data_IF_559938815554
#
_entry.id   IF_559938815554
#
_cell.length_a   1.000
_cell.length_b   1.000
_cell.length_c   1.000
_cell.angle_alpha   90.00
_cell.angle_beta   90.00
_cell.angle_gamma   90.00
#
_symmetry.space_group_name_H-M   'P 1'
#
loop_
_entity.id
_entity.type
_entity.pdbx_description
1 polymer ?
#
# COMPACT_ATOMS: atom_id res chain seq x y z
N UNK A 1 -16.11 -9.33 16.66
CA UNK A 1 -15.81 -10.73 17.44
C UNK A 1 -14.18 -11.23 17.70
N UNK A 2 -13.54 -10.64 16.67
CA UNK A 2 -11.87 -11.25 16.92
C UNK A 2 -10.83 -11.00 17.33
N UNK A 3 -11.00 -9.78 17.92
CA UNK A 3 -9.76 -8.81 18.89
C UNK A 3 -9.93 -9.37 20.41
N UNK A 4 -10.57 -9.94 21.10
CA UNK A 4 -9.88 -11.07 22.60
C UNK A 4 -9.30 -11.97 22.32
N UNK A 5 -9.59 -12.84 21.10
CA UNK A 5 -8.99 -14.12 21.42
C UNK A 5 -7.54 -13.89 20.84
N UNK A 6 -7.20 -13.07 19.76
CA UNK A 6 -6.09 -12.71 19.59
C UNK A 6 -4.99 -11.75 21.37
N UNK A 7 -5.33 -11.27 21.70
CA UNK A 7 -4.55 -10.91 22.90
C UNK A 7 -4.68 -11.99 24.03
N UNK A 8 -5.63 -12.72 24.18
CA UNK A 8 -5.42 -13.72 25.16
C UNK A 8 -4.80 -14.83 24.95
N UNK A 9 -4.40 -14.99 23.44
CA UNK A 9 -3.04 -15.81 22.59
C UNK A 9 -2.27 -15.17 22.81
N UNK A 10 -2.04 -13.79 22.87
CA UNK A 10 -0.44 -13.39 23.07
C UNK A 10 -0.26 -13.32 24.54
N UNK A 11 -0.87 -13.11 25.45
CA UNK A 11 -0.60 -13.39 27.05
C UNK A 11 0.25 -14.59 27.00
N UNK A 12 -0.78 -15.52 26.53
CA UNK A 12 -0.30 -17.05 27.04
C UNK A 12 0.72 -17.20 26.40
N UNK A 13 1.26 -16.63 25.29
CA UNK A 13 2.38 -17.06 24.87
C UNK A 13 3.62 -16.31 25.49
N UNK A 14 3.34 -15.02 26.36
CA UNK A 14 4.80 -14.51 26.65
C UNK A 14 4.74 -14.58 28.13
N UNK A 15 3.62 -15.32 28.84
CA UNK A 15 3.69 -15.90 30.42
C UNK A 15 4.50 -17.53 29.68
N UNK A 16 4.07 -18.08 29.35
CA UNK A 16 5.18 -19.61 29.16
C UNK A 16 6.55 -19.25 28.14
N UNK A 17 6.62 -18.14 27.35
CA UNK A 17 7.65 -17.70 27.36
C UNK A 17 8.82 -16.91 28.39
N UNK A 18 8.65 -16.25 29.26
CA UNK A 18 8.97 -15.84 30.84
C UNK A 18 9.64 -16.83 31.80
N UNK A 19 8.38 -17.86 31.56
CA UNK A 19 8.47 -18.82 32.79
C UNK A 19 9.58 -19.92 32.16
N UNK A 20 9.82 -20.44 31.01
CA UNK A 20 10.84 -21.09 30.22
C UNK A 20 12.00 -19.97 29.82
N UNK A 21 12.20 -19.15 30.09
CA UNK A 21 13.52 -18.27 30.13
C UNK A 21 13.93 -17.88 31.99
N UNK A 22 13.19 -18.11 32.85
CA UNK A 22 13.72 -17.79 34.16
C UNK A 22 14.29 -19.65 34.39
N UNK A 23 14.07 -20.23 33.65
CA UNK A 23 14.35 -22.06 34.01
C UNK A 23 15.92 -21.79 33.16
N UNK A 24 16.21 -21.33 32.48
CA UNK A 24 17.18 -21.72 31.56
C UNK A 24 18.30 -20.79 31.45
N UNK A 25 19.58 -21.00 32.42
CA UNK A 25 21.06 -20.52 32.69
C UNK A 25 21.42 -20.14 31.14
N UNK A 26 21.12 -19.04 30.87
CA UNK A 26 21.53 -17.92 29.37
C UNK A 26 22.59 -17.39 29.85
N UNK A 27 23.37 -17.47 29.43
CA UNK A 27 24.79 -16.84 29.42
C UNK A 27 24.75 -16.16 28.49
N UNK A 28 25.65 -14.83 28.71
CA UNK A 28 25.35 -13.33 28.62
C UNK A 28 25.71 -13.15 26.71
N UNK A 29 26.37 -14.24 26.47
CA UNK A 29 26.47 -14.66 24.62
C UNK A 29 25.25 -15.04 23.91
N UNK A 30 24.63 -15.96 24.90
CA UNK A 30 23.04 -16.46 24.32
C UNK A 30 22.39 -15.95 23.80
N UNK A 31 21.64 -14.43 24.39
CA UNK A 31 21.03 -13.69 25.04
C UNK A 31 21.39 -12.31 23.85
N UNK A 32 22.99 -12.22 23.68
CA UNK A 32 22.78 -11.61 21.90
C UNK A 32 22.82 -12.14 21.16
N UNK A 33 23.28 -13.08 20.71
CA UNK A 33 22.63 -14.08 19.37
C UNK A 33 21.20 -14.44 19.09
N UNK A 34 20.60 -14.38 20.53
CA UNK A 34 18.73 -14.80 19.91
C UNK A 34 18.74 -13.11 19.92
N UNK A 35 18.84 -12.02 20.82
CA UNK A 35 18.84 -11.04 20.20
C UNK A 35 18.60 -10.36 18.99
N UNK A 36 20.38 -10.82 18.25
CA UNK A 36 19.71 -10.20 16.68
C UNK A 36 19.49 -11.30 15.76
N UNK A 37 19.56 -12.81 16.46
CA UNK A 37 18.20 -13.63 15.27
C UNK A 37 17.12 -12.96 15.51
N UNK A 38 16.53 -12.84 17.01
CA UNK A 38 14.93 -12.36 16.85
C UNK A 38 14.86 -10.95 16.16
N UNK A 39 15.78 -9.97 16.59
CA UNK A 39 15.54 -8.75 15.57
C UNK A 39 15.89 -8.77 14.33
N UNK A 40 16.41 -9.61 13.50
CA UNK A 40 16.24 -10.17 12.22
C UNK A 40 15.02 -11.12 11.93
N UNK A 41 14.59 -11.99 12.54
CA UNK A 41 13.36 -12.87 12.04
C UNK A 41 12.31 -11.97 12.31
N UNK A 42 11.76 -10.61 13.18
CA UNK A 42 11.17 -10.17 13.28
C UNK A 42 11.04 -8.93 12.07
N UNK A 43 12.30 -8.64 11.48
CA UNK A 43 12.18 -7.79 10.58
C UNK A 43 11.96 -8.54 9.07
N UNK A 44 11.99 -10.22 9.51
CA UNK A 44 11.62 -10.87 8.04
C UNK A 44 10.04 -11.34 8.26
N UNK A 45 9.44 -10.98 9.57
CA UNK A 45 7.90 -11.23 9.66
C UNK A 45 6.79 -10.08 9.47
N UNK A 46 7.46 -8.73 9.80
CA UNK A 46 7.14 -7.38 9.24
C UNK A 46 7.20 -7.13 8.07
N UNK A 47 7.23 -7.94 7.13
CA UNK A 47 7.36 -7.95 5.43
C UNK A 47 5.47 -7.38 5.02
N UNK A 48 5.71 -6.32 5.53
CA UNK A 48 4.41 -4.78 5.28
C UNK A 48 4.92 -3.39 4.91
N UNK A 49 6.54 -3.17 4.64
CA UNK A 49 6.82 -1.91 4.55
C UNK A 49 6.16 -1.59 3.14
N UNK A 50 5.27 -0.80 2.89
CA UNK A 50 5.49 -0.16 1.38
C UNK A 50 6.16 0.22 0.55
N UNK A 51 7.23 -0.26 0.04
CA UNK A 51 8.15 -0.05 -0.98
C UNK A 51 7.18 0.57 -2.37
N UNK A 52 7.39 1.82 -2.05
CA UNK A 52 7.08 2.39 -3.54
C UNK A 52 8.66 2.66 -4.44
N UNK A 53 8.02 1.27 -5.22
CA UNK A 53 8.79 0.85 -6.66
C UNK A 53 7.94 1.63 -7.04
N UNK A 54 8.49 2.59 -7.98
CA UNK A 54 8.23 3.21 -9.35
C UNK A 54 9.35 2.66 -10.08
N UNK A 55 8.72 1.62 -10.42
CA UNK A 55 8.64 0.75 -11.95
C UNK A 55 7.94 0.89 -13.24
N UNK A 56 8.37 2.30 -13.79
CA UNK A 56 7.98 2.22 -14.90
C UNK A 56 7.98 1.20 -15.62
N UNK A 57 7.03 0.87 -16.75
CA UNK A 57 7.50 -0.30 -17.79
C UNK A 57 7.53 -1.92 -17.09
N UNK A 58 7.25 -2.22 -16.06
CA UNK A 58 6.72 -3.89 -16.45
C UNK A 58 5.50 -4.20 -17.07
N UNK A 59 5.17 -5.13 -18.41
CA UNK A 59 4.33 -5.36 -19.17
C UNK A 59 2.96 -5.95 -18.27
N UNK A 60 2.66 -6.51 -17.40
CA UNK A 60 2.22 -6.31 -16.18
C UNK A 60 1.71 -6.13 -14.99
N UNK A 61 1.67 -4.62 -15.82
CA UNK A 61 1.06 -3.50 -14.47
C UNK A 61 0.10 -2.54 -15.40
N UNK A 62 -0.73 -1.96 -15.09
CA UNK A 62 -1.69 -1.18 -15.58
C UNK A 62 -2.12 0.04 -14.79
N UNK A 63 -2.10 1.61 -15.19
CA UNK A 63 -2.11 2.47 -14.46
C UNK A 63 -3.52 2.82 -14.72
N UNK A 64 -4.76 3.24 -13.93
CA UNK A 64 -6.07 3.00 -13.85
C UNK A 64 -6.36 5.32 -13.58
N UNK A 65 -7.02 5.58 -14.29
CA UNK A 65 -7.44 7.17 -13.73
C UNK A 65 -8.63 6.74 -12.99
N UNK A 66 -8.45 7.67 -12.52
CA UNK A 66 -10.02 7.82 -11.56
C UNK A 66 -10.49 9.12 -11.46
N UNK A 67 -11.62 9.50 -11.89
CA UNK A 67 -12.20 11.19 -11.53
C UNK A 67 -13.22 10.78 -10.82
N UNK A 68 -13.90 12.32 -10.53
CA UNK A 68 -14.92 12.60 -9.97
C UNK A 68 -14.81 12.03 -8.06
N UNK A 69 -13.64 11.91 -7.76
CA UNK A 69 -13.02 11.93 -6.34
C UNK A 69 -14.08 12.94 -5.20
N UNK A 70 -14.83 12.60 -4.57
CA UNK A 70 -14.74 13.12 -3.40
C UNK A 70 -13.56 13.77 -2.93
N UNK A 71 -13.69 15.08 -2.29
CA UNK A 71 -12.76 15.87 -2.11
C UNK A 71 -12.26 15.50 -0.37
N UNK A 72 -12.85 14.66 0.50
CA UNK A 72 -13.12 13.82 1.33
C UNK A 72 -12.14 12.62 1.30
N UNK A 73 -12.14 12.18 -0.30
CA UNK A 73 -11.27 11.15 -0.39
C UNK A 73 -9.88 10.75 -0.65
N UNK A 74 -9.04 10.19 0.47
CA UNK A 74 -8.09 10.11 1.08
C UNK A 74 -7.13 8.85 -0.33
N UNK A 75 -6.07 8.80 -0.22
CA UNK A 75 -5.52 7.78 -0.63
C UNK A 75 -5.71 6.28 -0.19
N UNK A 76 -5.64 6.30 0.95
CA UNK A 76 -6.01 5.38 1.50
C UNK A 76 -7.07 4.27 1.11
N UNK A 77 -8.23 5.35 1.34
CA UNK A 77 -9.87 5.24 1.18
C UNK A 77 -9.74 4.58 -0.68
N UNK A 78 -9.00 5.34 -1.47
CA UNK A 78 -8.83 4.49 -3.13
C UNK A 78 -8.48 3.10 -2.81
N UNK A 79 -6.99 2.87 -2.31
CA UNK A 79 -6.52 2.00 -2.34
C UNK A 79 -7.19 0.92 -1.66
N UNK A 80 -8.19 0.97 -0.03
CA UNK A 80 -9.13 -0.34 -0.02
C UNK A 80 -10.12 -0.68 -1.33
N UNK A 81 -10.43 0.66 -1.03
CA UNK A 81 -11.37 0.43 -2.69
C UNK A 81 -11.34 -0.58 -3.48
N UNK A 82 -10.00 -0.25 -4.45
CA UNK A 82 -9.27 -0.88 -5.41
C UNK A 82 -8.55 -2.09 -4.94
N UNK A 83 -8.16 -2.32 -4.30
CA UNK A 83 -7.93 -3.60 -3.44
C UNK A 83 -8.86 -4.44 -3.68
N UNK A 84 -10.29 -4.49 -3.16
CA UNK A 84 -11.34 -5.70 -3.27
C UNK A 84 -11.22 -5.78 -5.05
N UNK A 85 -10.66 -5.41 -5.76
CA UNK A 85 -10.69 -6.21 -7.02
C UNK A 85 -9.38 -6.25 -7.96
N UNK A 86 -8.12 -6.48 -6.76
CA UNK A 86 -6.83 -6.82 -7.16
C UNK A 86 -5.89 -6.36 -6.50
N UNK A 87 -4.25 -6.73 -7.21
CA UNK A 87 -3.17 -6.11 -6.09
C UNK A 87 -2.94 -4.63 -6.52
N UNK A 88 -3.32 -3.52 -5.66
CA UNK A 88 -2.61 -2.24 -5.77
C UNK A 88 -1.54 -1.96 -5.77
N UNK A 89 -0.12 -1.51 -6.35
CA UNK A 89 0.85 -1.12 -6.17
C UNK A 89 1.12 0.13 -5.77
N UNK A 90 0.11 1.11 -6.30
CA UNK A 90 0.74 2.63 -5.72
C UNK A 90 -0.70 3.68 -6.11
N UNK A 91 -0.72 4.64 -5.43
CA UNK A 91 -2.15 5.16 -5.80
C UNK A 91 -1.64 6.50 -5.86
N UNK A 92 -1.94 7.51 -6.33
CA UNK A 92 -1.69 9.17 -6.38
C UNK A 92 -2.79 10.03 -6.68
N UNK A 93 -2.69 10.55 -5.84
CA UNK A 93 -3.86 11.58 -5.62
C UNK A 93 -3.59 13.11 -6.20
N UNK A 94 -3.82 13.67 -7.14
CA UNK A 94 -3.71 14.92 -7.86
C UNK A 94 -4.00 16.36 -6.50
N UNK A 95 -3.32 16.83 -5.94
CA UNK A 95 -3.60 17.85 -5.40
C UNK A 95 -3.70 19.66 -6.11
N UNK A 96 -3.87 20.25 -6.44
CA UNK A 96 -3.73 21.89 -6.77
C UNK A 96 -2.44 22.32 -6.20
N UNK A 97 -1.09 22.36 -6.40
CA UNK A 97 -0.06 23.37 -5.99
C UNK A 97 -0.11 24.25 -5.43
N UNK A 98 -0.79 25.78 -6.14
CA UNK A 98 -1.18 26.91 -5.39
C UNK A 98 -2.18 26.96 -4.25
N UNK A 99 -3.27 26.05 -4.38
CA UNK A 99 -3.92 26.02 -3.52
C UNK A 99 -4.47 24.89 -2.32
N UNK A 100 -3.50 23.96 -2.66
CA UNK A 100 -3.51 22.26 -1.74
C UNK A 100 -4.59 21.94 -1.82
N UNK A 101 -5.43 22.08 -2.03
CA UNK A 101 -7.33 21.66 -2.24
C UNK A 101 -6.66 20.26 -3.58
N UNK A 102 -7.82 19.48 -3.02
CA UNK A 102 -7.87 18.05 -3.89
C UNK A 102 -8.37 18.12 -5.26
N UNK A 103 -7.86 17.89 -6.29
CA UNK A 103 -8.33 18.13 -7.81
C UNK A 103 -9.70 17.49 -8.13
N UNK A 104 -10.12 16.27 -7.06
CA UNK A 104 -10.98 15.13 -7.33
C UNK A 104 -10.33 14.25 -8.37
N UNK A 105 -9.49 14.03 -8.06
CA UNK A 105 -9.08 12.93 -9.48
C UNK A 105 -7.60 12.43 -9.03
N UNK A 106 -7.02 11.40 -9.19
CA UNK A 106 -6.48 10.25 -9.05
C UNK A 106 -5.58 9.53 -9.95
N UNK A 107 -4.67 8.92 -9.83
CA UNK A 107 -4.11 7.81 -10.74
C UNK A 107 -3.61 6.40 -9.47
N UNK A 108 -4.03 5.26 -10.27
CA UNK A 108 -4.15 3.79 -9.58
C UNK A 108 -3.44 2.95 -10.38
N UNK A 109 -2.08 2.79 -9.62
CA UNK A 109 -1.16 1.05 -10.30
C UNK A 109 -1.47 -0.09 -10.25
N UNK A 110 -2.26 -0.64 -10.94
CA UNK A 110 -2.13 -2.02 -10.33
C UNK A 110 -1.82 -3.44 -11.74
N UNK A 111 -2.09 -4.33 -11.03
CA UNK A 111 -2.22 -5.63 -12.08
C UNK A 111 -3.22 -5.71 -12.98
N UNK A 112 -2.25 -5.76 -14.53
CA UNK A 112 -2.45 -5.42 -15.74
C UNK A 112 -4.06 -6.16 -15.99
N UNK A 113 -4.10 -7.78 -15.54
CA UNK A 113 -5.26 -8.50 -15.39
C UNK A 113 -6.82 -7.93 -14.77
N UNK A 114 -6.06 -7.10 -13.30
CA UNK A 114 -7.15 -6.67 -12.76
C UNK A 114 -7.86 -5.42 -12.99
N UNK A 115 -6.75 -4.74 -14.05
CA UNK A 115 -7.29 -3.49 -14.35
C UNK A 115 -8.91 -3.32 -15.15
N UNK A 116 -8.33 -4.20 -15.90
CA UNK A 116 -10.59 -4.13 -16.80
C UNK A 116 -11.15 -4.78 -15.87
N UNK A 117 -11.45 -5.58 -15.38
CA UNK A 117 -12.54 -5.91 -14.33
C UNK A 117 -12.91 -4.80 -13.07
N UNK A 118 -11.80 -4.36 -12.79
CA UNK A 118 -11.78 -3.22 -11.52
C UNK A 118 -12.88 -2.00 -12.65
N UNK A 119 -12.19 -1.71 -13.77
CA UNK A 119 -12.76 -0.16 -14.46
C UNK A 119 -14.56 -1.47 -14.50
N UNK A 120 -13.95 -1.97 -14.75
CA UNK A 120 -15.78 -2.36 -15.41
C UNK A 120 -17.20 -2.45 -14.33
N UNK A 121 -16.30 -2.87 -13.14
CA UNK A 121 -17.37 -2.47 -11.80
C UNK A 121 -17.09 -1.24 -10.89
N UNK A 122 -15.98 -0.27 -11.10
CA UNK A 122 -15.98 0.69 -10.09
C UNK A 122 -16.57 2.05 -11.26
N UNK A 123 -16.33 1.94 -12.51
CA UNK A 123 -16.83 3.00 -13.55
C UNK A 123 -18.57 3.08 -13.52
N UNK A 124 -18.81 4.65 -12.91
CA UNK A 124 -19.91 4.78 -12.80
C UNK A 124 -20.69 4.45 -11.26
N UNK A 125 -19.84 3.69 -10.81
CA UNK A 125 -20.19 3.46 -9.27
C UNK A 125 -20.16 4.64 -8.49
N UNK A 126 -21.55 4.86 -7.52
CA UNK A 126 -21.61 5.91 -6.69
C UNK A 126 -21.11 5.36 -5.20
N UNK A 127 -20.27 6.68 -5.08
CA UNK A 127 -19.03 6.48 -3.59
C UNK A 127 -19.16 7.98 -3.36
N UNK A 128 -19.67 7.98 -1.98
CA UNK A 128 -19.49 9.34 -1.03
C UNK A 128 -20.54 10.18 -1.72
N UNK A 129 -22.00 10.07 -2.70
CA UNK A 129 -22.77 10.82 -3.50
C UNK A 129 -21.68 11.60 -4.50
N UNK A 130 -20.84 10.30 -5.21
CA UNK A 130 -20.15 10.87 -6.27
C UNK A 130 -20.45 9.61 -7.30
N UNK A 131 -20.53 10.11 -8.38
CA UNK A 131 -20.33 8.55 -9.49
C UNK A 131 -18.83 8.71 -9.76
N UNK A 132 -18.37 7.56 -9.58
CA UNK A 132 -16.71 7.83 -9.95
C UNK A 132 -16.44 7.39 -11.54
N UNK A 133 -15.63 7.85 -11.96
CA UNK A 133 -15.02 7.75 -13.32
C UNK A 133 -14.06 7.26 -13.72
N UNK A 134 -13.87 5.92 -13.87
CA UNK A 134 -12.72 5.20 -13.97
C UNK A 134 -11.84 4.54 -15.46
N UNK A 135 -11.20 5.13 -15.62
CA UNK A 135 -10.46 4.96 -17.22
C UNK A 135 -9.03 4.33 -16.81
N UNK A 136 -8.62 3.04 -18.12
CA UNK A 136 -7.23 3.01 -18.44
C UNK A 136 -6.74 4.42 -18.51
N UNK A 137 -5.13 5.13 -17.66
CA UNK A 137 -4.63 6.21 -17.75
C UNK A 137 -3.79 6.12 -19.35
N UNK A 138 -3.96 7.00 -20.22
CA UNK A 138 -2.33 7.27 -20.61
C UNK A 138 -1.34 7.31 -19.85
N UNK A 139 -0.07 7.04 -20.24
CA UNK A 139 1.09 7.12 -19.97
C UNK A 139 0.71 8.54 -19.75
N UNK A 140 1.15 8.95 -18.72
CA UNK A 140 2.22 10.38 -18.16
C UNK A 140 2.86 10.63 -19.22
N UNK A 141 2.33 11.27 -20.42
CA UNK A 141 3.78 11.77 -21.11
C UNK A 141 4.66 12.13 -20.24
N UNK A 142 5.54 11.71 -20.06
CA UNK A 142 6.71 12.27 -19.63
C UNK A 142 6.84 13.52 -20.26
N UNK A 143 7.38 14.41 -19.63
CA UNK A 143 8.11 15.75 -20.05
C UNK A 143 9.19 15.43 -20.21
N UNK A 144 9.47 14.79 -21.44
CA UNK A 144 10.72 13.99 -21.70
C UNK A 144 11.07 15.67 -22.46
N UNK A 145 12.78 15.64 -22.37
CA UNK A 145 13.67 16.21 -22.67
C UNK A 145 13.09 18.06 -23.06
N UNK A 146 13.71 18.59 -21.85
CA UNK A 146 14.56 20.17 -22.20
C UNK A 146 15.94 19.30 -22.63
N UNK A 147 15.86 19.71 -24.04
CA UNK A 147 16.93 19.24 -24.70
C UNK A 147 18.34 19.85 -24.30
N UNK A 148 18.97 19.12 -23.98
CA UNK A 148 20.68 20.09 -23.74
C UNK A 148 20.72 21.15 -24.52
N UNK A 149 20.63 22.25 -24.28
CA UNK A 149 21.32 23.42 -24.99
C UNK A 149 22.66 23.49 -25.35
N UNK A 150 23.63 23.33 -26.07
CA UNK A 150 24.97 22.64 -26.46
C UNK A 150 25.42 24.41 -27.09
N UNK A 151 25.85 24.98 -26.15
CA UNK A 151 26.92 26.31 -26.76
C UNK A 151 28.23 25.94 -27.18
#
# INVERSE_FOLDING_TARGET
MTSKKNLILCIGLAVLGGVIFSQVPVSPALSFVIGVVATAFLFSLSSKAPVIQSSDSDPSTKTLYVGNLPYKANESHVRDLFAEYGQVYAVRLMKDKRTGKRRGFGFVVMAAADAKPAIAKLNEKEYMERTLKVRIANDPKHPDGGKPEQD
#
